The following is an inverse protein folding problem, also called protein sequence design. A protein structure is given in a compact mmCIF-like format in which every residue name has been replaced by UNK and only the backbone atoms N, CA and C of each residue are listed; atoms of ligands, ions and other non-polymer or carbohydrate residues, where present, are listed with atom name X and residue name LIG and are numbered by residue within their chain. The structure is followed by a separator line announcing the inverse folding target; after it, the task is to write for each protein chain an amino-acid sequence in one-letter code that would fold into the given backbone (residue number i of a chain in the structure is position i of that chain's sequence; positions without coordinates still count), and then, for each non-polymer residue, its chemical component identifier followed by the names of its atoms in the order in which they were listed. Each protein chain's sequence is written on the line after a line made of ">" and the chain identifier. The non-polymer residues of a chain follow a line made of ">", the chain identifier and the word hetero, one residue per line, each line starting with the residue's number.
data_IF_364943960571
#
_entry.id   IF_364943960571
#
_cell.length_a   1.000
_cell.length_b   1.000
_cell.length_c   1.000
_cell.angle_alpha   90.00
_cell.angle_beta   90.00
_cell.angle_gamma   90.00
#
_symmetry.space_group_name_H-M   'P 1'
#
loop_
_entity.id
_entity.type
_entity.pdbx_description
1 polymer ?
#
# COMPACT_ATOMS: atom_id res chain seq x y z
N UNK A 1 31.00 -22.10 -32.73
CA UNK A 1 30.16 -21.44 -31.44
C UNK A 1 29.67 -20.80 -31.76
N UNK A 2 27.82 -20.62 -31.77
CA UNK A 2 27.42 -19.22 -32.51
C UNK A 2 27.57 -18.25 -31.36
N UNK A 3 27.90 -17.31 -31.31
CA UNK A 3 27.86 -15.92 -30.64
C UNK A 3 26.66 -15.25 -30.65
N UNK A 4 26.10 -15.93 -29.64
CA UNK A 4 24.56 -14.96 -29.26
C UNK A 4 24.67 -13.72 -29.02
N UNK A 5 24.56 -12.74 -29.81
CA UNK A 5 24.21 -11.34 -30.30
C UNK A 5 22.68 -11.53 -29.16
N UNK A 6 24.03 -10.67 -27.84
CA UNK A 6 22.85 -9.95 -27.10
C UNK A 6 21.95 -8.95 -28.26
N UNK A 7 21.07 -8.88 -28.49
CA UNK A 7 20.22 -7.75 -29.48
C UNK A 7 19.86 -6.76 -27.94
N UNK A 8 20.43 -5.73 -27.90
CA UNK A 8 20.43 -4.61 -26.45
C UNK A 8 19.06 -4.35 -27.23
N UNK A 9 17.64 -4.76 -26.49
CA UNK A 9 16.91 -3.78 -27.23
C UNK A 9 16.29 -2.72 -26.48
N UNK A 10 16.76 -1.82 -27.30
CA UNK A 10 16.32 -0.39 -27.33
C UNK A 10 15.35 -0.12 -26.85
N UNK A 11 14.69 -0.03 -25.76
CA UNK A 11 13.00 0.17 -25.46
C UNK A 11 12.95 1.76 -25.57
N UNK A 12 12.53 1.46 -26.44
CA UNK A 12 12.11 3.71 -27.43
C UNK A 12 11.36 4.63 -26.03
N UNK A 13 11.20 4.07 -25.28
CA UNK A 13 10.09 4.35 -23.83
C UNK A 13 10.86 4.84 -22.85
N UNK A 14 12.24 4.56 -23.34
CA UNK A 14 12.91 5.08 -21.55
C UNK A 14 13.46 5.94 -21.78
N UNK A 15 13.09 7.16 -22.10
CA UNK A 15 14.13 8.36 -22.65
C UNK A 15 14.01 9.36 -21.08
N UNK A 16 13.43 9.13 -19.87
CA UNK A 16 13.48 10.31 -18.43
C UNK A 16 13.93 9.20 -17.52
N UNK A 17 14.62 10.65 -16.78
CA UNK A 17 15.56 10.51 -15.51
C UNK A 17 14.71 9.45 -13.85
N UNK A 18 12.83 9.74 -14.56
CA UNK A 18 12.01 8.69 -13.38
C UNK A 18 12.08 7.31 -14.10
N UNK A 19 12.42 6.77 -15.09
CA UNK A 19 12.65 5.35 -15.83
C UNK A 19 13.41 4.64 -15.10
N UNK A 20 14.62 5.16 -14.49
CA UNK A 20 15.87 5.03 -13.71
C UNK A 20 15.37 4.27 -12.39
N UNK A 21 14.31 4.81 -11.65
CA UNK A 21 13.97 4.68 -10.42
C UNK A 21 13.16 3.19 -10.48
N UNK A 22 14.00 2.21 -9.47
CA UNK A 22 13.31 0.61 -9.25
C UNK A 22 11.36 1.09 -8.96
N UNK A 23 10.78 -0.03 -9.51
CA UNK A 23 9.76 0.42 -9.67
C UNK A 23 8.87 0.08 -8.19
N UNK A 24 9.69 -0.79 -7.58
CA UNK A 24 9.57 -0.91 -6.32
C UNK A 24 9.83 0.22 -4.96
N UNK A 25 10.54 1.16 -5.00
CA UNK A 25 10.24 2.39 -4.41
C UNK A 25 9.72 3.23 -5.14
N UNK A 26 9.33 3.62 -6.56
CA UNK A 26 8.35 4.77 -6.84
C UNK A 26 6.91 3.57 -6.16
N UNK A 27 6.56 2.95 -6.05
CA UNK A 27 5.08 2.02 -5.11
C UNK A 27 5.23 2.38 -4.17
N UNK A 28 6.06 2.36 -2.71
CA UNK A 28 6.28 2.42 -1.94
C UNK A 28 6.31 4.23 -1.41
N UNK A 29 6.79 4.56 -2.35
CA UNK A 29 6.75 6.38 -1.83
C UNK A 29 5.37 6.70 -1.93
N UNK A 30 4.97 6.01 -3.44
CA UNK A 30 3.03 6.62 -3.48
C UNK A 30 2.39 6.22 -2.35
N UNK A 31 2.24 4.69 -1.98
CA UNK A 31 1.32 4.26 -0.75
C UNK A 31 1.79 5.27 0.07
N UNK A 32 2.93 5.54 0.92
CA UNK A 32 3.66 6.24 1.62
C UNK A 32 2.69 7.65 1.58
N UNK A 33 2.82 8.81 0.58
CA UNK A 33 2.21 9.72 0.30
C UNK A 33 1.22 9.58 0.57
N UNK A 34 0.19 8.95 -0.46
CA UNK A 34 -1.21 8.66 -0.25
C UNK A 34 -1.66 8.81 1.75
N UNK A 35 -1.05 7.67 1.72
CA UNK A 35 -1.36 7.64 3.30
C UNK A 35 -1.35 8.52 4.13
N UNK A 36 -0.35 9.25 4.08
CA UNK A 36 0.12 10.56 5.11
C UNK A 36 -0.86 11.54 4.57
N UNK A 37 -1.09 12.06 3.36
CA UNK A 37 -2.10 12.53 2.32
C UNK A 37 -3.34 12.59 3.32
N UNK A 38 -3.69 11.44 3.07
CA UNK A 38 -5.19 10.88 4.10
C UNK A 38 -5.14 11.21 5.19
N UNK A 39 -4.68 10.60 6.01
CA UNK A 39 -4.24 11.00 7.54
C UNK A 39 -4.03 12.70 7.37
N UNK A 40 -3.18 13.54 7.08
CA UNK A 40 -3.49 14.99 7.11
C UNK A 40 -4.99 15.32 6.68
N UNK A 41 -5.01 15.21 5.59
CA UNK A 41 -6.49 15.96 5.85
C UNK A 41 -8.23 14.98 6.35
N UNK A 42 -8.00 14.14 6.59
CA UNK A 42 -9.12 13.13 7.06
C UNK A 42 -8.96 13.55 8.46
N UNK A 43 -7.58 12.73 9.15
CA UNK A 43 -7.25 12.86 10.43
C UNK A 43 -7.06 13.90 11.53
N UNK A 44 -5.79 14.98 10.43
CA UNK A 44 -6.10 16.46 11.40
C UNK A 44 -6.59 17.26 10.83
N UNK A 45 -7.64 17.49 9.41
CA UNK A 45 -8.29 18.81 9.24
C UNK A 45 -9.61 17.95 9.31
N UNK A 46 -10.42 17.47 9.85
CA UNK A 46 -11.79 16.57 10.07
C UNK A 46 -11.95 16.87 11.58
N UNK A 47 -10.43 17.55 12.05
CA UNK A 47 -10.24 17.33 13.64
C UNK A 47 -10.54 15.92 14.13
N UNK A 48 -10.21 14.75 13.93
CA UNK A 48 -10.64 13.54 14.27
C UNK A 48 -10.36 13.24 15.67
N UNK A 49 -9.51 14.07 16.17
CA UNK A 49 -9.00 13.80 17.73
C UNK A 49 -10.16 14.12 18.48
N UNK A 50 -11.35 14.37 17.99
CA UNK A 50 -12.76 14.90 19.08
C UNK A 50 -13.80 13.19 18.95
N UNK A 51 -13.34 12.83 17.43
CA UNK A 51 -14.31 11.15 18.18
C UNK A 51 -13.21 9.94 19.11
N UNK A 52 -14.60 9.12 19.24
CA UNK A 52 -13.96 8.08 19.81
C UNK A 52 -13.37 7.07 19.05
N UNK A 53 -11.53 6.51 19.44
CA UNK A 53 -11.29 5.80 19.07
C UNK A 53 -11.28 4.86 17.66
N UNK A 54 -12.61 4.10 17.96
CA UNK A 54 -13.46 3.44 16.94
C UNK A 54 -13.85 4.02 15.62
N UNK A 55 -14.26 5.00 16.03
CA UNK A 55 -14.89 6.27 15.05
C UNK A 55 -13.96 6.33 13.78
N UNK A 56 -12.68 6.92 14.76
CA UNK A 56 -11.50 7.59 14.07
C UNK A 56 -10.97 6.19 13.35
N UNK A 57 -10.71 4.88 13.70
CA UNK A 57 -10.33 3.85 12.96
C UNK A 57 -11.43 3.48 11.47
N UNK A 58 -12.19 4.04 11.97
CA UNK A 58 -13.89 3.58 11.08
C UNK A 58 -13.85 4.32 9.88
N UNK A 59 -13.61 5.98 10.08
CA UNK A 59 -13.47 7.00 9.23
C UNK A 59 -12.51 6.88 8.77
N UNK A 60 -11.23 6.93 8.69
CA UNK A 60 -9.65 6.87 8.36
C UNK A 60 -9.82 5.74 7.39
N UNK A 61 -9.75 4.57 8.22
CA UNK A 61 -9.70 3.23 7.08
C UNK A 61 -10.64 2.92 6.08
N UNK A 62 -12.14 3.98 5.96
CA UNK A 62 -13.06 3.67 4.91
C UNK A 62 -12.72 4.62 3.31
N UNK A 63 -11.90 5.94 4.03
CA UNK A 63 -11.57 7.58 3.26
C UNK A 63 -10.48 6.22 2.68
N UNK A 64 -9.09 5.97 3.07
CA UNK A 64 -7.72 5.46 2.95
C UNK A 64 -8.06 3.94 1.96
N UNK A 65 -9.20 3.17 2.26
CA UNK A 65 -9.30 2.22 1.32
C UNK A 65 -10.21 2.64 -0.03
N UNK A 66 -10.83 3.19 0.07
CA UNK A 66 -11.58 4.07 -1.11
C UNK A 66 -10.42 4.44 -2.47
N UNK A 67 -9.66 5.67 -1.00
CA UNK A 67 -8.37 6.27 -1.67
C UNK A 67 -7.75 5.52 -2.59
N UNK A 68 -6.99 4.10 -1.87
CA UNK A 68 -6.28 3.44 -2.12
C UNK A 68 -6.71 2.54 -3.53
N UNK A 69 -8.38 2.17 -3.52
CA UNK A 69 -8.61 0.88 -4.72
C UNK A 69 -8.59 2.15 -5.69
N UNK A 70 -9.07 3.26 -5.80
CA UNK A 70 -9.19 4.49 -7.00
C UNK A 70 -8.09 4.91 -7.45
N UNK A 71 -7.58 5.60 -6.56
CA UNK A 71 -6.02 6.29 -6.96
C UNK A 71 -5.13 5.54 -7.10
N UNK A 72 -4.74 4.88 -5.51
CA UNK A 72 -3.38 4.28 -5.80
C UNK A 72 -2.73 3.33 -6.60
N UNK A 73 -3.99 2.71 -6.98
CA UNK A 73 -4.31 1.10 -7.65
C UNK A 73 -3.97 1.54 -8.85
N UNK A 74 -4.86 2.50 -9.41
CA UNK A 74 -4.53 3.55 -10.73
C UNK A 74 -3.36 4.00 -11.14
N UNK A 75 -2.60 4.78 -10.50
CA UNK A 75 -1.81 5.48 -10.27
C UNK A 75 -0.06 4.16 -10.65
N UNK A 76 -0.57 3.35 -9.51
CA UNK A 76 0.64 2.05 -9.76
C UNK A 76 0.86 1.37 -11.03
N UNK A 77 -0.56 1.22 -11.57
CA UNK A 77 -0.86 0.57 -12.31
C UNK A 77 -0.45 1.24 -14.34
N UNK A 78 -0.41 2.85 -14.16
CA UNK A 78 0.12 3.59 -14.70
C UNK A 78 1.42 3.71 -14.77
N UNK A 79 2.23 3.88 -13.88
CA UNK A 79 3.66 3.97 -13.93
C UNK A 79 4.02 2.37 -14.32
N UNK A 80 3.71 1.50 -14.48
CA UNK A 80 3.91 0.10 -14.36
C UNK A 80 5.40 0.13 -15.98
N UNK A 81 5.97 0.28 -16.24
CA UNK A 81 7.29 -0.36 -17.27
C UNK A 81 7.40 -1.64 -17.96
N UNK A 82 7.30 -2.61 -17.00
CA UNK A 82 7.20 -3.52 -17.59
C UNK A 82 5.82 -4.69 -17.07
N UNK A 83 5.73 -5.52 -17.91
CA UNK A 83 4.35 -6.43 -17.40
C UNK A 83 4.30 -6.79 -16.07
N UNK A 84 2.73 -6.67 -15.52
CA UNK A 84 2.75 -7.73 -14.34
C UNK A 84 3.16 -6.98 -13.21
N UNK A 85 4.26 -6.08 -13.33
CA UNK A 85 5.30 -5.80 -11.62
C UNK A 85 4.10 -5.24 -11.17
N UNK A 86 3.02 -3.73 -11.46
CA UNK A 86 1.81 -3.65 -10.07
C UNK A 86 1.71 -4.67 -9.49
N UNK A 87 1.11 -5.87 -9.86
CA UNK A 87 0.59 -6.78 -9.35
C UNK A 87 0.83 -6.95 -8.32
N UNK A 88 2.26 -7.50 -7.98
CA UNK A 88 2.80 -7.70 -6.92
C UNK A 88 2.74 -6.99 -5.35
N UNK A 89 2.78 -5.25 -6.10
CA UNK A 89 2.33 -4.53 -4.65
C UNK A 89 0.78 -4.53 -4.61
N UNK A 90 -0.29 -4.98 -5.52
CA UNK A 90 -1.37 -4.49 -5.03
C UNK A 90 -2.45 -6.13 -4.75
N UNK A 91 -2.90 -5.68 -3.62
CA UNK A 91 -3.40 -6.87 -2.71
C UNK A 91 -4.51 -7.77 -3.97
N UNK A 92 -5.11 -6.92 -4.63
CA UNK A 92 -6.09 -6.84 -5.86
C UNK A 92 -5.61 -7.14 -7.28
N UNK A 93 -5.51 -8.63 -8.36
CA UNK A 93 -5.13 -8.37 -9.64
C UNK A 93 -5.86 -7.86 -10.75
N UNK A 94 -7.36 -8.47 -10.58
CA UNK A 94 -8.24 -8.09 -11.64
C UNK A 94 -9.07 -6.94 -10.84
N UNK A 95 -9.65 -5.98 -11.89
CA UNK A 95 -10.73 -4.35 -11.63
C UNK A 95 -12.16 -4.71 -11.39
N UNK A 96 -12.30 -5.48 -10.46
CA UNK A 96 -13.77 -5.70 -10.04
C UNK A 96 -14.06 -4.35 -8.86
N UNK A 97 -15.49 -3.84 -8.78
CA UNK A 97 -16.19 -3.05 -7.59
C UNK A 97 -16.58 -4.20 -6.54
N UNK A 98 -16.43 -5.37 -6.39
CA UNK A 98 -15.71 -5.67 -5.02
C UNK A 98 -14.64 -5.31 -4.30
N UNK A 99 -13.56 -5.39 -5.29
CA UNK A 99 -12.30 -4.68 -4.99
C UNK A 99 -12.32 -3.76 -3.64
N UNK A 100 -12.79 -2.90 -3.98
CA UNK A 100 -13.34 -1.41 -3.09
C UNK A 100 -13.56 -2.10 -2.09
N UNK A 101 -14.65 -3.18 -1.24
CA UNK A 101 -15.26 -3.34 -0.47
C UNK A 101 -13.89 -4.21 0.48
N UNK A 102 -13.01 -4.90 -0.13
CA UNK A 102 -12.25 -5.85 0.53
C UNK A 102 -11.12 -4.54 0.20
N UNK A 103 -10.85 -3.50 -0.43
CA UNK A 103 -9.18 -2.67 0.15
C UNK A 103 -10.20 -1.89 1.34
N UNK A 104 -11.27 -1.75 1.11
CA UNK A 104 -12.06 -1.07 2.75
C UNK A 104 -12.02 -1.95 3.88
N UNK A 105 -12.20 -3.05 3.67
CA UNK A 105 -11.86 -3.95 5.17
C UNK A 105 -10.37 -3.97 5.23
N UNK A 106 -9.45 -4.38 4.26
CA UNK A 106 -8.46 -4.00 4.28
C UNK A 106 -7.52 -3.49 5.33
N UNK A 107 -7.46 -2.03 4.85
CA UNK A 107 -7.54 -0.84 5.03
C UNK A 107 -7.64 -0.62 6.67
N UNK A 108 -9.42 -1.00 7.14
CA UNK A 108 -9.44 -1.06 8.41
C UNK A 108 -8.82 -1.59 9.24
N UNK A 109 -8.35 -2.89 8.92
CA UNK A 109 -7.94 -3.95 9.75
C UNK A 109 -6.00 -3.11 9.53
N UNK A 110 -5.60 -2.67 9.18
CA UNK A 110 -4.24 -1.68 8.89
C UNK A 110 -4.15 -0.68 9.54
N UNK A 111 -5.07 0.35 10.13
CA UNK A 111 -5.75 1.77 10.44
C UNK A 111 -6.11 0.80 11.77
N UNK A 112 -6.74 -0.13 12.37
CA UNK A 112 -6.81 -0.61 13.51
C UNK A 112 -5.11 -0.59 14.46
N UNK A 113 -4.17 -1.59 13.64
CA UNK A 113 -3.25 -2.03 14.38
C UNK A 113 -1.97 -0.85 14.56
N UNK A 114 -2.19 0.42 13.08
CA UNK A 114 -1.64 1.69 13.23
C UNK A 114 -1.91 2.47 14.85
N UNK A 115 -3.34 2.16 15.00
CA UNK A 115 -3.93 2.93 16.01
C UNK A 115 -3.52 2.20 17.42
N UNK A 116 -3.27 1.08 17.76
CA UNK A 116 -2.79 0.18 19.17
C UNK A 116 -1.43 0.57 18.83
N UNK A 117 -0.70 0.72 17.60
CA UNK A 117 0.69 1.09 17.71
C UNK A 117 0.92 2.17 18.24
N UNK A 118 0.19 3.36 18.03
CA UNK A 118 0.34 4.60 18.73
C UNK A 118 0.09 4.63 20.32
N UNK A 119 -0.89 3.79 20.60
CA UNK A 119 -1.56 3.59 21.84
C UNK A 119 -0.28 3.08 22.78
N UNK A 120 -0.11 1.99 22.18
CA UNK A 120 1.51 1.75 22.81
C UNK A 120 2.57 2.36 22.46
N UNK A 121 2.96 3.67 21.89
CA UNK A 121 4.32 3.97 21.86
C UNK A 121 4.05 5.43 23.05
N UNK A 122 2.86 6.19 22.68
CA UNK A 122 2.37 7.40 23.59
C UNK A 122 2.50 6.66 25.46
N UNK A 123 2.14 5.37 25.04
CA UNK A 123 2.51 4.51 26.94
C UNK A 123 3.58 4.06 27.45
N UNK A 124 4.44 4.21 25.83
CA UNK A 124 6.32 3.92 26.39
C UNK A 124 6.71 4.89 25.99
N UNK A 125 6.67 6.38 25.60
CA UNK A 125 7.92 6.94 25.24
C UNK A 125 6.79 8.69 25.00
N UNK A 126 5.59 8.71 25.60
CA UNK A 126 4.64 9.86 25.80
C UNK A 126 4.95 10.65 24.67
N UNK A 127 4.75 10.56 23.32
CA UNK A 127 4.83 10.84 21.97
C UNK A 127 3.99 11.73 22.34
N UNK A 128 4.30 12.55 21.40
CA UNK A 128 3.02 13.73 21.16
C UNK A 128 2.39 13.29 19.61
N UNK A 129 0.93 12.88 20.16
CA UNK A 129 0.07 12.88 19.19
C UNK A 129 0.61 11.84 17.75
N UNK A 130 -1.05 11.87 16.55
CA UNK A 130 -0.26 10.69 15.68
C UNK A 130 -0.26 11.77 14.37
N UNK A 131 1.19 11.63 13.84
CA UNK A 131 1.48 12.83 12.61
C UNK A 131 1.81 11.79 11.51
N UNK A 132 1.08 13.12 9.95
CA UNK A 132 0.77 12.30 8.81
C UNK A 132 2.01 11.44 8.58
N UNK A 133 3.24 11.91 8.68
CA UNK A 133 4.09 11.63 8.11
C UNK A 133 4.70 10.02 9.37
N UNK A 134 4.57 10.05 10.00
CA UNK A 134 4.71 8.91 10.86
C UNK A 134 3.31 7.80 11.27
N UNK A 135 2.30 8.65 10.28
CA UNK A 135 1.35 7.49 10.09
C UNK A 135 1.40 7.18 8.60
N UNK A 136 1.84 7.57 7.52
CA UNK A 136 2.51 7.03 6.43
C UNK A 136 3.49 6.21 6.79
N UNK A 137 4.41 5.94 7.56
CA UNK A 137 5.59 5.02 7.62
C UNK A 137 5.13 4.38 8.18
N UNK A 138 4.39 3.69 9.30
CA UNK A 138 3.64 3.30 9.61
C UNK A 138 2.71 1.72 8.69
N UNK A 139 1.83 3.13 8.11
CA UNK A 139 1.08 2.06 6.62
C UNK A 139 1.75 1.50 6.03
N UNK A 140 3.15 1.83 5.25
CA UNK A 140 4.04 1.45 4.99
C UNK A 140 4.31 0.12 5.39
N UNK A 141 4.68 -0.04 6.37
CA UNK A 141 5.67 -1.01 7.40
C UNK A 141 4.02 -2.16 7.49
N UNK A 142 3.07 -1.96 7.64
CA UNK A 142 2.04 -2.38 8.20
C UNK A 142 1.81 -3.45 7.12
N UNK A 143 1.25 -2.75 5.56
CA UNK A 143 1.32 -3.04 4.13
C UNK A 143 2.30 -3.89 3.73
N UNK A 144 3.40 -3.44 3.98
CA UNK A 144 4.61 -4.66 3.62
C UNK A 144 4.55 -6.14 4.65
N UNK A 145 4.46 -5.73 5.98
CA UNK A 145 4.04 -6.97 6.77
C UNK A 145 2.65 -8.27 6.16
N UNK A 146 1.47 -7.41 6.11
CA UNK A 146 -0.01 -7.75 5.42
C UNK A 146 0.33 -8.37 3.66
N UNK A 147 0.98 -8.09 3.42
CA UNK A 147 1.00 -7.96 1.82
C UNK A 147 2.24 -9.76 1.85
N UNK A 148 3.50 -9.48 2.78
CA UNK A 148 4.15 -10.75 3.05
C UNK A 148 3.21 -11.78 3.54
N UNK A 149 2.50 -11.51 4.55
CA UNK A 149 2.25 -12.55 5.41
C UNK A 149 0.79 -13.52 4.51
N UNK A 150 0.39 -12.16 3.41
CA UNK A 150 -0.78 -13.19 2.44
C UNK A 150 -0.50 -13.64 1.20
N UNK A 151 1.21 -13.10 0.96
CA UNK A 151 1.90 -14.24 -0.05
C UNK A 151 2.00 -15.50 0.53
N UNK A 152 2.72 -15.54 1.36
CA UNK A 152 3.14 -16.95 2.52
C UNK A 152 1.71 -17.74 2.33
N UNK A 153 0.93 -17.13 3.07
CA UNK A 153 -0.49 -17.58 3.12
C UNK A 153 -1.07 -18.33 1.62
N UNK A 154 -0.67 -17.67 0.75
CA UNK A 154 -1.05 -17.85 -0.88
C UNK A 154 -0.24 -18.96 -1.12
N UNK A 155 1.07 -19.10 -1.19
CA UNK A 155 1.78 -19.92 -1.71
C UNK A 155 1.50 -21.49 -1.06
N UNK A 156 1.60 -21.69 0.63
CA UNK A 156 1.42 -22.15 1.00
C UNK A 156 -0.40 -23.32 1.16
N UNK A 157 -0.96 -22.25 0.47
CA UNK A 157 -2.05 -22.50 0.07
C UNK A 157 -2.30 -23.36 -1.44
N UNK A 158 -1.92 -23.07 -2.25
CA UNK A 158 -1.19 -23.33 -3.78
C UNK A 158 -0.46 -24.47 -3.93
N UNK A 159 0.72 -24.45 -3.06
CA UNK A 159 1.20 -25.50 -3.35
C UNK A 159 0.41 -27.23 -2.48
N UNK A 160 -0.66 -26.99 -1.86
CA UNK A 160 -1.52 -27.77 -1.19
C UNK A 160 -2.51 -28.11 -2.47
N UNK A 161 -3.15 -27.26 -3.31
CA UNK A 161 -3.60 -27.80 -4.04
C UNK A 161 -3.75 -28.59 -5.47
N UNK A 162 -2.17 -27.94 -5.48
CA UNK A 162 -1.54 -29.01 -7.14
C UNK A 162 -0.59 -30.02 -6.00
N UNK A 163 -0.91 -30.78 -5.46
CA UNK A 163 -0.13 -32.15 -4.98
C UNK A 163 -1.98 -32.74 -4.64
N UNK A 164 -2.45 -32.55 -5.35
CA UNK A 164 -3.78 -33.79 -5.21
C UNK A 164 -4.57 -33.58 -6.86
#
# INVERSE_FOLDING_TARGET
>A
MKQQKTTNKINPYKYSWYDKIPYRIKAYIIKFWFAGAVYYFAGWGIYVEKFDELDKVVLIGLILGIVFEILVSNILRFMETDKDKADEYLLLRKKNFFNVFISVIYNLIVVFFIAHTYTLLNMLFNVIGVEPFGFGLLYLLYDFIFLFAFNLFRDKLFKKVRSV
#
